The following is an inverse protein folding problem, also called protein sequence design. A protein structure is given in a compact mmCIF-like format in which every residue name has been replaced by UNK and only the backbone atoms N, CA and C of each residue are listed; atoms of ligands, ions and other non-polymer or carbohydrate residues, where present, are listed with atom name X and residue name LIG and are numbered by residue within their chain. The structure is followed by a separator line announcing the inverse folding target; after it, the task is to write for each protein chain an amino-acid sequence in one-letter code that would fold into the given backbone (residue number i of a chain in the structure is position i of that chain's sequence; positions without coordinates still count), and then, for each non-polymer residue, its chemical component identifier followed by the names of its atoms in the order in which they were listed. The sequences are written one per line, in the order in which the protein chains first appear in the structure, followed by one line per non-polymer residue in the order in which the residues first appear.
data_IF_024997933001
#
_entry.id   IF_024997933001
#
_cell.length_a   1.000
_cell.length_b   1.000
_cell.length_c   1.000
_cell.angle_alpha   90.00
_cell.angle_beta   90.00
_cell.angle_gamma   90.00
#
_symmetry.space_group_name_H-M   'P 1'
#
loop_
_entity.id
_entity.type
_entity.pdbx_description
1 polymer ?
#
# COMPACT_ATOMS: atom_id res chain seq x y z
N UNK A 1 16.71 1.85 -24.24
CA UNK A 1 15.63 2.75 -24.11
C UNK A 1 14.68 1.10 -24.48
N UNK A 2 14.69 1.17 -25.45
CA UNK A 2 13.21 -0.11 -25.58
C UNK A 2 13.34 -0.95 -24.94
N UNK A 3 14.89 -1.90 -24.65
CA UNK A 3 14.80 -3.04 -23.93
C UNK A 3 13.80 -3.02 -22.29
N UNK A 4 13.92 -1.82 -21.71
CA UNK A 4 13.91 -1.32 -20.36
C UNK A 4 11.74 -1.38 -20.57
N UNK A 5 11.63 -0.45 -21.48
CA UNK A 5 9.92 -0.65 -22.12
C UNK A 5 9.65 -2.17 -22.45
N UNK A 6 10.08 -3.19 -23.08
CA UNK A 6 9.64 -4.53 -23.38
C UNK A 6 10.18 -5.16 -22.08
N UNK A 7 10.61 -5.24 -21.11
CA UNK A 7 10.71 -5.82 -19.84
C UNK A 7 9.98 -5.32 -18.68
N UNK A 8 9.50 -3.75 -19.48
CA UNK A 8 8.27 -3.47 -17.88
C UNK A 8 7.68 -3.98 -18.38
N UNK A 9 6.79 -3.79 -19.99
CA UNK A 9 5.66 -4.52 -20.69
C UNK A 9 5.58 -6.25 -20.12
N UNK A 10 6.48 -7.26 -20.67
CA UNK A 10 6.44 -8.48 -20.02
C UNK A 10 6.65 -8.50 -18.59
N UNK A 11 7.28 -7.91 -18.01
CA UNK A 11 6.30 -7.75 -16.15
C UNK A 11 4.75 -7.90 -16.03
N UNK A 12 4.06 -7.05 -17.14
CA UNK A 12 2.92 -6.42 -16.61
C UNK A 12 2.96 -7.79 -17.31
N UNK A 13 2.73 -8.55 -18.52
CA UNK A 13 1.86 -9.58 -19.36
C UNK A 13 2.09 -10.45 -18.79
N UNK A 14 3.56 -11.09 -18.01
CA UNK A 14 3.56 -12.25 -16.98
C UNK A 14 3.11 -12.00 -15.82
N UNK A 15 2.76 -11.18 -15.09
CA UNK A 15 1.86 -11.12 -13.94
C UNK A 15 0.62 -12.59 -13.73
N UNK A 16 0.63 -13.96 -13.30
CA UNK A 16 -0.32 -14.29 -12.86
C UNK A 16 -1.00 -14.06 -11.67
N UNK A 17 -2.12 -13.58 -11.73
CA UNK A 17 -3.02 -13.43 -9.95
C UNK A 17 -2.63 -14.66 -9.22
N UNK A 18 -2.18 -14.43 -7.65
CA UNK A 18 -2.20 -15.13 -7.17
C UNK A 18 -3.35 -16.34 -6.99
N UNK A 19 -3.38 -17.65 -7.71
CA UNK A 19 -4.42 -18.18 -7.69
C UNK A 19 -5.16 -18.53 -5.97
N UNK A 20 -4.25 -18.23 -5.12
CA UNK A 20 -4.70 -18.58 -3.51
C UNK A 20 -6.07 -18.06 -3.31
N UNK A 21 -6.89 -17.12 -4.33
CA UNK A 21 -7.73 -16.62 -3.99
C UNK A 21 -9.08 -16.73 -4.75
N UNK A 22 -8.89 -17.84 -5.63
CA UNK A 22 -9.66 -18.14 -6.94
C UNK A 22 -10.47 -19.12 -6.01
N UNK A 23 -10.46 -19.60 -5.21
CA UNK A 23 -11.29 -20.75 -4.23
C UNK A 23 -12.27 -19.26 -3.31
N UNK A 24 -11.68 -18.73 -3.32
CA UNK A 24 -12.79 -17.27 -2.45
C UNK A 24 -14.23 -17.36 -2.80
N UNK A 25 -15.37 -17.62 -2.50
CA UNK A 25 -16.55 -17.79 -2.80
C UNK A 25 -17.02 -16.15 -2.36
N UNK A 26 -17.33 -15.89 -3.12
CA UNK A 26 -17.87 -13.94 -3.44
C UNK A 26 -17.18 -13.07 -3.30
N UNK A 27 -15.39 -13.17 -3.55
CA UNK A 27 -14.84 -12.57 -4.07
C UNK A 27 -15.10 -11.14 -5.24
N UNK A 28 -15.37 -11.73 -6.43
CA UNK A 28 -15.82 -10.88 -7.26
C UNK A 28 -17.13 -10.17 -6.71
N UNK A 29 -17.61 -10.25 -5.88
CA UNK A 29 -18.67 -9.03 -5.48
C UNK A 29 -17.76 -8.07 -4.78
N UNK A 30 -17.04 -8.94 -4.17
CA UNK A 30 -16.28 -7.82 -2.99
C UNK A 30 -15.43 -6.74 -4.25
N UNK A 31 -14.85 -7.23 -5.35
CA UNK A 31 -14.01 -6.66 -5.96
C UNK A 31 -14.81 -5.47 -6.89
N UNK A 32 -16.14 -6.08 -7.14
CA UNK A 32 -16.55 -4.86 -7.73
C UNK A 32 -17.53 -3.60 -7.19
N UNK A 33 -17.87 -4.08 -6.08
CA UNK A 33 -17.93 -3.06 -4.95
C UNK A 33 -17.20 -2.09 -4.97
N UNK A 34 -15.49 -2.73 -4.59
CA UNK A 34 -14.40 -1.56 -4.23
C UNK A 34 -14.04 -1.08 -5.46
N UNK A 35 -14.49 -1.36 -6.47
CA UNK A 35 -14.16 -0.84 -7.83
C UNK A 35 -14.63 0.16 -7.87
N UNK A 36 -16.40 0.42 -7.68
CA UNK A 36 -16.93 1.44 -7.45
C UNK A 36 -16.91 1.80 -6.21
N UNK A 37 -16.44 1.85 -5.14
CA UNK A 37 -16.32 3.13 -4.09
C UNK A 37 -15.00 3.15 -4.29
N UNK A 38 -13.60 2.76 -5.11
CA UNK A 38 -12.88 3.96 -5.61
C UNK A 38 -12.56 4.56 -6.68
N UNK A 39 -13.62 4.46 -7.17
CA UNK A 39 -13.75 4.99 -8.44
C UNK A 39 -12.35 5.36 -8.88
N UNK A 40 -12.08 3.93 -9.60
CA UNK A 40 -10.89 3.77 -10.17
C UNK A 40 -10.50 4.76 -11.08
N UNK A 41 -11.38 5.36 -12.39
CA UNK A 41 -11.06 6.23 -13.24
C UNK A 41 -10.94 7.81 -12.77
N UNK A 42 -11.46 7.88 -11.19
CA UNK A 42 -11.21 9.54 -10.81
C UNK A 42 -9.55 10.03 -10.71
N UNK A 43 -9.70 10.98 -10.90
CA UNK A 43 -8.10 11.37 -9.97
C UNK A 43 -7.92 11.85 -8.72
N UNK A 44 -9.34 11.54 -7.70
CA UNK A 44 -9.34 12.13 -6.23
C UNK A 44 -8.82 11.06 -5.55
N UNK A 45 -8.26 11.37 -4.41
CA UNK A 45 -7.56 10.94 -3.48
C UNK A 45 -8.73 9.92 -2.43
N UNK A 46 -9.22 8.80 -2.46
CA UNK A 46 -9.95 8.16 -1.74
C UNK A 46 -9.76 7.10 -0.78
N UNK A 47 -10.26 7.15 0.31
CA UNK A 47 -9.90 6.41 1.40
C UNK A 47 -11.04 5.64 1.92
N UNK A 48 -11.17 4.03 2.12
CA UNK A 48 -12.20 3.33 2.14
C UNK A 48 -11.83 2.18 3.22
N UNK A 49 -12.34 2.16 4.15
CA UNK A 49 -12.66 1.09 5.24
C UNK A 49 -13.23 0.18 4.97
N UNK A 50 -12.52 -1.10 5.56
CA UNK A 50 -13.04 -2.68 5.50
C UNK A 50 -13.06 -2.53 6.83
N UNK A 51 -14.14 -3.07 7.51
CA UNK A 51 -15.01 -3.24 8.91
C UNK A 51 -15.78 -4.52 9.07
N UNK A 52 -16.13 -4.65 10.77
CA UNK A 52 -16.82 -6.08 10.76
C UNK A 52 -15.82 -7.30 11.71
N UNK A 53 -16.94 -8.03 12.49
CA UNK A 53 -16.34 -8.75 13.20
C UNK A 53 -15.53 -9.73 13.23
N UNK A 54 -14.82 -10.32 14.10
CA UNK A 54 -13.16 -10.84 14.37
C UNK A 54 -13.74 -12.30 13.21
N UNK A 55 -12.77 -12.37 12.36
CA UNK A 55 -13.04 -14.08 11.97
C UNK A 55 -13.59 -13.86 10.61
N UNK A 56 -14.39 -12.73 10.33
CA UNK A 56 -15.32 -12.37 9.08
C UNK A 56 -14.28 -12.51 7.72
N UNK A 57 -13.43 -12.46 7.43
CA UNK A 57 -12.53 -12.65 6.56
C UNK A 57 -12.03 -11.20 5.43
N UNK A 58 -11.95 -10.18 7.11
CA UNK A 58 -11.62 -8.54 5.86
C UNK A 58 -10.09 -8.60 5.80
N UNK A 59 -8.65 -9.24 6.24
CA UNK A 59 -7.94 -9.31 5.89
C UNK A 59 -7.45 -10.19 4.23
N UNK A 60 -8.50 -11.09 4.33
CA UNK A 60 -8.44 -12.57 3.26
C UNK A 60 -9.21 -11.20 1.96
N UNK A 61 -9.69 -10.76 2.04
CA UNK A 61 -10.72 -10.07 1.57
C UNK A 61 -9.79 -8.59 0.50
N UNK A 62 -8.95 -7.81 1.75
CA UNK A 62 -8.17 -7.02 1.59
C UNK A 62 -6.89 -7.33 0.58
N UNK A 63 -6.53 -8.83 1.25
CA UNK A 63 -5.44 -9.27 0.24
C UNK A 63 -6.02 -9.87 -1.20
N UNK A 64 -6.83 -10.01 -1.74
CA UNK A 64 -7.62 -11.03 -2.48
C UNK A 64 -7.68 -9.00 -3.53
N UNK A 65 -8.30 -8.22 -3.44
CA UNK A 65 -8.76 -7.11 -3.79
C UNK A 65 -7.16 -6.39 -4.17
N UNK A 66 -6.56 -6.80 -3.25
CA UNK A 66 -4.69 -6.16 -3.66
C UNK A 66 -4.09 -7.19 -4.99
N UNK A 67 -4.26 -7.95 -4.71
CA UNK A 67 -3.73 -9.27 -5.45
C UNK A 67 -4.46 -9.06 -7.12
N UNK A 68 -5.87 -8.32 -7.32
CA UNK A 68 -6.44 -7.84 -8.36
C UNK A 68 -6.79 -6.89 -8.78
N UNK A 69 -6.03 -5.77 -7.69
CA UNK A 69 -6.46 -4.32 -8.31
C UNK A 69 -5.26 -3.47 -8.43
N UNK A 70 -3.97 -3.77 -7.79
CA UNK A 70 -2.57 -2.76 -8.43
C UNK A 70 -2.13 -3.25 -9.35
N UNK A 71 -2.07 -3.98 -10.38
CA UNK A 71 -2.05 -3.70 -11.92
C UNK A 71 -2.48 -2.30 -12.29
N UNK A 72 -4.00 -2.38 -11.82
CA UNK A 72 -4.36 -0.84 -12.40
C UNK A 72 -3.82 0.45 -12.08
N UNK A 73 -2.90 0.20 -11.01
CA UNK A 73 -1.97 1.20 -9.98
C UNK A 73 -0.51 1.57 -10.80
N UNK A 74 0.05 2.77 -10.78
CA UNK A 74 1.38 3.03 -10.82
C UNK A 74 2.52 2.79 -10.10
N UNK A 75 1.72 2.51 -8.39
CA UNK A 75 2.57 1.92 -7.56
C UNK A 75 1.51 1.53 -6.67
N UNK A 76 1.52 0.36 -5.71
CA UNK A 76 0.83 -0.67 -5.05
C UNK A 76 1.59 -0.99 -3.53
N UNK A 77 1.18 -0.87 -2.35
CA UNK A 77 1.74 -1.50 -1.62
C UNK A 77 0.77 -2.19 -0.42
N UNK A 78 1.33 -3.53 0.07
CA UNK A 78 -0.04 -4.16 0.97
C UNK A 78 1.03 -4.08 2.26
N UNK A 79 0.25 -3.12 3.48
CA UNK A 79 0.93 -2.75 4.70
C UNK A 79 0.16 -3.50 6.11
N UNK A 80 1.01 -4.57 6.35
CA UNK A 80 0.43 -5.03 7.66
C UNK A 80 1.52 -4.98 8.65
N UNK A 81 1.17 -5.45 10.22
CA UNK A 81 2.29 -4.99 11.11
C UNK A 81 3.61 -5.81 11.38
N UNK A 82 3.62 -5.99 9.95
CA UNK A 82 5.13 -6.65 10.15
C UNK A 82 6.16 -6.00 9.39
N UNK A 83 4.97 -5.03 8.37
CA UNK A 83 6.17 -3.56 7.82
C UNK A 83 6.24 -2.89 9.39
N UNK A 84 5.57 -2.61 10.73
CA UNK A 84 5.70 -2.06 11.48
C UNK A 84 7.00 -2.29 12.89
N UNK A 85 6.93 -3.91 12.66
CA UNK A 85 7.36 -4.40 13.64
C UNK A 85 8.94 -4.37 12.66
N UNK A 86 9.36 -4.27 11.67
CA UNK A 86 11.12 -4.36 10.82
C UNK A 86 11.41 -2.62 11.29
N UNK A 87 10.58 -2.05 11.40
CA UNK A 87 11.08 -0.86 11.66
C UNK A 87 10.80 -0.11 12.82
N UNK A 88 10.22 -0.54 13.79
CA UNK A 88 10.24 -0.14 15.31
C UNK A 88 11.47 -1.06 16.14
N UNK A 89 11.38 -2.07 15.19
CA UNK A 89 12.78 -2.82 16.21
C UNK A 89 14.30 -2.10 16.39
N UNK A 90 13.92 -1.05 15.88
CA UNK A 90 15.46 0.06 15.28
C UNK A 90 14.85 1.12 17.10
N UNK A 91 13.67 1.16 17.12
CA UNK A 91 12.88 2.36 17.94
C UNK A 91 12.58 1.77 19.12
N UNK A 92 12.65 0.53 19.53
CA UNK A 92 12.25 0.31 20.94
C UNK A 92 11.66 1.70 22.10
N UNK A 93 10.98 1.53 22.57
CA UNK A 93 10.75 2.96 23.40
C UNK A 93 10.73 4.38 22.86
N UNK A 94 11.00 4.89 21.34
CA UNK A 94 11.16 5.86 20.97
C UNK A 94 9.66 6.41 20.72
N UNK A 95 9.42 8.12 20.95
CA UNK A 95 8.53 9.00 20.80
C UNK A 95 7.91 8.98 19.48
N UNK A 96 6.24 8.06 19.23
CA UNK A 96 6.31 8.63 18.55
C UNK A 96 6.09 9.66 17.26
N UNK A 97 6.40 11.28 18.21
CA UNK A 97 6.85 12.09 17.49
C UNK A 97 8.36 12.04 17.15
N UNK A 98 8.77 11.57 17.17
CA UNK A 98 10.55 11.04 16.96
C UNK A 98 10.70 11.67 15.23
N UNK A 99 11.61 12.95 14.95
CA UNK A 99 11.57 12.60 13.85
C UNK A 99 12.74 11.97 12.82
N UNK A 100 13.34 10.78 13.57
CA UNK A 100 14.36 9.83 12.74
C UNK A 100 13.29 8.66 12.50
N UNK A 101 12.33 8.96 13.30
CA UNK A 101 11.09 7.40 13.36
C UNK A 101 10.40 7.43 12.19
N UNK A 102 9.90 8.55 11.84
CA UNK A 102 9.06 9.65 11.21
C UNK A 102 9.60 9.45 9.63
N UNK A 103 11.35 9.83 9.53
CA UNK A 103 12.18 9.60 8.35
C UNK A 103 12.74 8.08 7.87
N UNK A 104 12.53 7.17 8.72
CA UNK A 104 13.05 5.65 8.51
C UNK A 104 11.59 5.02 8.23
N UNK A 105 10.18 5.71 8.61
CA UNK A 105 8.99 5.38 8.10
C UNK A 105 8.68 5.34 6.39
N UNK A 106 9.14 6.82 6.49
CA UNK A 106 9.32 7.31 4.83
C UNK A 106 10.05 6.52 4.03
N UNK A 107 11.36 6.14 4.43
CA UNK A 107 12.42 5.56 3.83
C UNK A 107 11.95 4.15 3.82
N UNK A 108 11.38 3.57 4.43
CA UNK A 108 11.33 1.92 4.05
C UNK A 108 9.83 1.93 3.52
N UNK A 109 8.51 2.69 3.82
CA UNK A 109 7.29 2.75 2.68
C UNK A 109 7.60 3.11 1.40
N UNK A 110 8.76 4.04 1.22
CA UNK A 110 8.80 4.32 -0.93
C UNK A 110 9.98 3.01 -1.00
N UNK A 111 10.69 2.69 -0.23
CA UNK A 111 11.80 1.29 -0.49
C UNK A 111 10.26 0.65 -1.15
N UNK A 112 9.25 0.11 0.00
CA UNK A 112 8.42 -0.98 -0.19
C UNK A 112 7.96 -0.96 -1.95
N UNK A 113 7.13 0.66 -1.63
CA UNK A 113 5.84 0.51 -2.89
C UNK A 113 6.40 1.45 -3.86
N UNK A 114 8.04 1.90 -4.28
CA UNK A 114 8.73 1.73 -5.24
C UNK A 114 9.93 0.71 -5.75
N UNK A 115 9.79 -0.20 -5.17
CA UNK A 115 10.94 -1.36 -5.23
C UNK A 115 12.06 -1.15 -5.56
N UNK A 116 12.41 -0.26 -4.48
CA UNK A 116 14.26 0.44 -4.67
C UNK A 116 14.69 0.16 -3.58
N UNK A 117 15.57 -1.08 -3.33
CA UNK A 117 16.34 -0.80 -1.72
C UNK A 117 16.74 -0.05 -1.29
N UNK A 118 17.03 0.99 -2.26
CA UNK A 118 18.25 2.28 -1.57
C UNK A 118 17.24 3.73 -1.88
N UNK A 119 16.36 4.10 -1.43
CA UNK A 119 15.77 5.52 -1.19
C UNK A 119 16.05 6.06 -0.28
N UNK A 120 17.33 7.28 -0.91
CA UNK A 120 17.89 8.38 0.04
C UNK A 120 16.99 9.08 0.28
N UNK A 121 16.31 9.54 1.64
CA UNK A 121 15.70 10.50 2.10
C UNK A 121 16.42 11.51 3.15
N UNK A 122 16.49 13.10 3.40
CA UNK A 122 16.52 13.66 4.16
C UNK A 122 15.58 14.83 4.88
N UNK A 123 14.20 14.57 4.00
CA UNK A 123 13.55 15.35 4.78
C UNK A 123 11.95 14.63 4.83
N UNK A 124 11.50 14.78 5.89
CA UNK A 124 9.81 14.29 6.24
C UNK A 124 9.14 15.58 4.88
N UNK A 125 8.60 14.72 4.17
CA UNK A 125 7.52 15.31 2.80
C UNK A 125 8.06 14.52 1.78
N UNK A 126 8.76 13.99 1.60
CA UNK A 126 9.46 13.03 0.33
C UNK A 126 8.65 11.81 0.27
N UNK A 127 7.80 11.62 0.65
CA UNK A 127 6.43 10.51 0.32
C UNK A 127 5.74 11.25 -0.77
N UNK A 128 4.70 12.33 -0.51
CA UNK A 128 4.06 13.34 -1.16
C UNK A 128 5.05 13.61 -2.21
N UNK A 129 6.41 14.22 -2.19
CA UNK A 129 7.70 14.75 -3.53
C UNK A 129 7.63 13.37 -4.75
N UNK A 130 7.32 12.45 -3.74
CA UNK A 130 7.86 10.91 -5.01
C UNK A 130 6.37 10.32 -5.73
N UNK A 131 5.25 10.71 -4.72
CA UNK A 131 3.79 10.17 -5.21
C UNK A 131 2.54 10.97 -5.40
N UNK A 132 3.30 12.27 -5.41
CA UNK A 132 1.86 13.37 -5.81
C UNK A 132 1.40 13.28 -7.46
N UNK A 133 2.40 12.92 -8.72
CA UNK A 133 2.08 12.38 -9.61
C UNK A 133 1.95 11.34 -9.57
N UNK A 134 1.64 10.46 -9.15
CA UNK A 134 1.61 8.78 -9.54
C UNK A 134 -0.21 8.28 -8.99
N UNK A 135 -0.71 7.41 -9.49
CA UNK A 135 -2.00 6.69 -9.32
C UNK A 135 -1.03 5.35 -8.72
N UNK A 136 -1.69 5.82 -6.76
CA UNK A 136 -1.02 5.14 -6.14
C UNK A 136 -2.32 4.10 -5.44
N UNK A 137 -2.29 2.76 -4.61
CA UNK A 137 -2.87 1.67 -4.12
C UNK A 137 -1.73 1.63 -3.00
N UNK A 138 -2.82 1.66 -1.48
CA UNK A 138 -2.32 1.03 -0.37
C UNK A 138 -3.22 0.61 0.72
N UNK A 139 -2.80 -0.76 0.56
CA UNK A 139 -4.02 -1.32 1.71
C UNK A 139 -2.86 -1.18 2.68
N UNK A 140 -3.99 -1.07 4.00
CA UNK A 140 -2.99 -1.13 5.32
C UNK A 140 -4.06 -2.20 6.12
N UNK A 141 -3.42 -2.72 6.85
CA UNK A 141 -3.94 -4.13 7.65
C UNK A 141 -3.64 -4.49 8.88
N UNK A 142 -4.38 -4.36 9.75
CA UNK A 142 -4.15 -4.72 11.48
C UNK A 142 -3.20 -3.79 12.05
N UNK A 143 -3.17 -2.24 11.55
CA UNK A 143 -2.32 -1.18 12.16
C UNK A 143 -3.48 -0.34 13.12
N UNK A 144 -3.44 -0.31 14.22
CA UNK A 144 -3.82 0.36 15.46
C UNK A 144 -2.97 1.82 15.45
N UNK A 145 -1.91 2.13 14.85
CA UNK A 145 -0.82 3.04 15.26
C UNK A 145 -0.58 4.56 14.27
N UNK A 146 -1.42 5.33 15.09
CA UNK A 146 -2.01 6.52 14.37
C UNK A 146 -0.87 7.25 13.55
N UNK A 147 0.53 7.31 13.78
CA UNK A 147 1.81 7.52 13.52
C UNK A 147 1.73 7.44 12.20
N UNK A 148 1.55 5.69 12.19
CA UNK A 148 1.71 5.09 10.58
C UNK A 148 1.15 5.92 9.82
N UNK A 149 -0.10 5.75 10.13
CA UNK A 149 -1.56 6.74 9.13
C UNK A 149 -1.06 7.81 8.69
N UNK A 150 -1.04 8.98 10.04
CA UNK A 150 -0.32 9.96 9.98
C UNK A 150 0.80 9.92 8.54
N UNK A 151 1.76 9.70 8.89
CA UNK A 151 2.84 9.56 7.84
C UNK A 151 2.55 8.96 6.67
N UNK A 152 1.97 8.33 6.20
CA UNK A 152 1.56 7.35 4.82
C UNK A 152 0.12 8.42 4.31
N UNK A 153 -1.19 8.60 5.10
CA UNK A 153 -2.44 9.11 4.29
C UNK A 153 -2.17 10.61 4.39
N UNK A 154 -1.42 10.90 5.34
CA UNK A 154 -1.17 12.26 5.45
C UNK A 154 -2.38 12.62 6.56
N UNK A 155 -2.73 14.47 6.51
CA UNK A 155 -3.98 14.67 7.31
C UNK A 155 -4.98 14.35 6.21
N UNK A 156 -6.27 13.78 6.58
CA UNK A 156 -7.25 13.87 6.17
C UNK A 156 -7.95 15.51 5.98
N UNK A 157 -8.18 15.93 4.75
CA UNK A 157 -9.00 17.67 4.94
C UNK A 157 -10.52 17.46 4.86
#
# INVERSE_FOLDING_TARGET
MIEAIVNDLLGKLNFTPSKHFEECVGIEDHIAEMSLLLDLESEEVRMVGIWGPSGIGKTTIARALFSRLSRRFQCSVFIDRRFISKIMEGYRGANPDDYNLKLSLQRHFLSEILGTRHTQIDHLGAVENRLKNQKVLIFIDDLDDQVVLYVLAGQAH
#
